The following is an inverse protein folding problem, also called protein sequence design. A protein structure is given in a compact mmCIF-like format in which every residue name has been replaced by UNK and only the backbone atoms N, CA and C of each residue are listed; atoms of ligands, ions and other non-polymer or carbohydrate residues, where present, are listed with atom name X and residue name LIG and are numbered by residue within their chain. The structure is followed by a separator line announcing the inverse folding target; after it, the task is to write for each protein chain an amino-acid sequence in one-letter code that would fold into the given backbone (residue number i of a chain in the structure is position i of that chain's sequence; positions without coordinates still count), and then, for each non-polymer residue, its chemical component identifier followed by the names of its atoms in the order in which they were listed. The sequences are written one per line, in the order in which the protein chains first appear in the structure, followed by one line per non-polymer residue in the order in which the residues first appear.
data_IF_755775012143
#
_entry.id   IF_755775012143
#
_cell.length_a   1.000
_cell.length_b   1.000
_cell.length_c   1.000
_cell.angle_alpha   90.00
_cell.angle_beta   90.00
_cell.angle_gamma   90.00
#
_symmetry.space_group_name_H-M   'P 1'
#
loop_
_entity.id
_entity.type
_entity.pdbx_description
1 polymer ?
#
# COMPACT_ATOMS: atom_id res chain seq x y z
N UNK A 1 -28.84 -79.21 -19.81
CA UNK A 1 -29.02 -79.80 -18.38
C UNK A 1 -28.17 -78.70 -17.54
N UNK A 2 -28.89 -77.92 -17.09
CA UNK A 2 -29.95 -77.03 -17.01
C UNK A 2 -29.88 -75.17 -16.36
N UNK A 3 -30.43 -74.37 -17.00
CA UNK A 3 -30.52 -73.40 -16.25
C UNK A 3 -31.71 -72.98 -15.62
N UNK A 4 -31.17 -72.45 -14.06
CA UNK A 4 -32.95 -71.66 -13.58
C UNK A 4 -32.19 -70.35 -13.32
N UNK A 5 -33.09 -69.25 -14.12
CA UNK A 5 -32.94 -67.62 -13.56
C UNK A 5 -34.13 -67.32 -13.12
N UNK A 6 -33.51 -66.36 -12.55
CA UNK A 6 -34.76 -65.26 -11.59
C UNK A 6 -34.19 -63.90 -10.71
N UNK A 7 -33.32 -62.96 -11.10
CA UNK A 7 -33.95 -61.92 -11.39
C UNK A 7 -33.78 -60.53 -10.13
N UNK A 8 -33.04 -59.46 -10.23
CA UNK A 8 -33.59 -58.27 -9.99
C UNK A 8 -33.08 -58.00 -8.71
N UNK A 9 -32.36 -56.90 -8.43
CA UNK A 9 -31.76 -55.94 -8.19
C UNK A 9 -31.20 -54.68 -8.42
N UNK A 10 -32.05 -54.22 -9.48
CA UNK A 10 -32.02 -53.00 -10.10
C UNK A 10 -31.46 -51.72 -8.96
N UNK A 11 -29.83 -51.59 -8.64
CA UNK A 11 -29.61 -50.90 -8.54
C UNK A 11 -29.61 -49.37 -9.00
N UNK A 12 -30.62 -48.68 -8.84
CA UNK A 12 -31.25 -47.24 -9.71
C UNK A 12 -29.52 -46.42 -9.11
N UNK A 13 -28.79 -46.62 -10.13
CA UNK A 13 -27.43 -45.42 -10.26
C UNK A 13 -28.28 -44.15 -10.95
N UNK A 14 -27.91 -43.55 -9.40
CA UNK A 14 -28.53 -42.06 -9.35
C UNK A 14 -27.40 -41.73 -10.52
N UNK A 15 -27.86 -41.14 -11.83
CA UNK A 15 -26.87 -40.86 -12.78
C UNK A 15 -26.05 -38.96 -12.53
N UNK A 16 -25.54 -38.93 -11.62
CA UNK A 16 -24.90 -37.82 -11.61
C UNK A 16 -23.40 -38.39 -10.65
N UNK A 17 -22.37 -38.18 -11.68
CA UNK A 17 -21.23 -38.36 -11.29
C UNK A 17 -20.68 -37.31 -10.39
N UNK A 18 -20.49 -37.95 -8.73
CA UNK A 18 -20.29 -36.60 -7.91
C UNK A 18 -18.97 -36.56 -7.62
N UNK A 19 -18.14 -35.29 -7.87
CA UNK A 19 -16.67 -34.72 -7.88
C UNK A 19 -16.12 -34.73 -6.66
N UNK A 20 -15.52 -35.26 -5.96
CA UNK A 20 -15.40 -34.48 -4.52
C UNK A 20 -13.61 -34.11 -4.38
N UNK A 21 -13.10 -33.31 -3.93
CA UNK A 21 -11.85 -32.54 -4.04
C UNK A 21 -11.76 -31.48 -4.37
N UNK A 22 -10.40 -31.14 -4.68
CA UNK A 22 -10.03 -29.30 -5.41
C UNK A 22 -9.64 -29.82 -6.60
N UNK A 23 -9.53 -29.11 -7.28
CA UNK A 23 -8.81 -29.50 -8.83
C UNK A 23 -8.60 -27.90 -9.41
N UNK A 24 -7.28 -27.96 -10.25
CA UNK A 24 -6.83 -26.83 -10.24
C UNK A 24 -7.29 -26.44 -11.55
N UNK A 25 -8.01 -25.09 -11.48
CA UNK A 25 -8.06 -24.32 -12.71
C UNK A 25 -7.54 -23.13 -13.16
N UNK A 26 -7.91 -22.71 -14.08
CA UNK A 26 -7.36 -21.74 -14.85
C UNK A 26 -8.81 -20.47 -14.83
N UNK A 27 -8.40 -19.50 -14.19
CA UNK A 27 -9.59 -18.20 -15.05
C UNK A 27 -9.71 -17.98 -15.91
N UNK A 28 -11.17 -18.14 -16.80
CA UNK A 28 -11.26 -17.69 -17.89
C UNK A 28 -12.04 -16.33 -17.73
N UNK A 29 -12.82 -16.24 -16.94
CA UNK A 29 -13.68 -14.66 -16.57
C UNK A 29 -14.08 -14.61 -15.68
N UNK A 30 -14.13 -13.49 -14.97
CA UNK A 30 -14.35 -12.99 -13.59
C UNK A 30 -14.82 -11.23 -14.07
N UNK A 31 -15.68 -10.96 -14.98
CA UNK A 31 -16.95 -9.94 -14.83
C UNK A 31 -18.43 -10.55 -14.80
N UNK A 32 -18.14 -10.99 -13.54
CA UNK A 32 -19.00 -11.50 -13.06
C UNK A 32 -20.94 -10.43 -13.38
N UNK A 33 -21.97 -10.99 -13.96
CA UNK A 33 -22.97 -9.70 -14.36
C UNK A 33 -23.53 -9.65 -12.79
N UNK A 34 -23.63 -10.13 -11.96
CA UNK A 34 -24.41 -10.55 -10.65
C UNK A 34 -23.31 -9.75 -9.14
N UNK A 35 -22.30 -9.41 -9.85
CA UNK A 35 -21.61 -8.42 -8.88
C UNK A 35 -21.51 -9.30 -7.82
N UNK A 36 -20.84 -10.38 -7.31
CA UNK A 36 -21.18 -11.73 -6.46
C UNK A 36 -19.66 -11.99 -5.99
N UNK A 37 -18.66 -11.47 -6.77
CA UNK A 37 -17.55 -12.38 -6.82
C UNK A 37 -16.64 -13.12 -7.59
N UNK A 38 -18.12 -13.67 -8.14
CA UNK A 38 -17.82 -15.26 -9.12
C UNK A 38 -16.85 -14.86 -10.15
N UNK A 39 -16.11 -16.15 -10.87
CA UNK A 39 -15.76 -16.47 -11.71
C UNK A 39 -15.69 -18.31 -12.37
N UNK A 40 -15.46 -18.04 -13.84
CA UNK A 40 -15.61 -19.11 -14.65
C UNK A 40 -14.14 -19.61 -14.57
N UNK A 41 -13.90 -20.77 -14.83
CA UNK A 41 -12.69 -21.37 -14.24
C UNK A 41 -12.61 -22.44 -15.76
N UNK A 42 -11.43 -22.40 -16.17
CA UNK A 42 -10.80 -24.09 -16.92
C UNK A 42 -10.74 -24.91 -16.12
N UNK A 43 -11.15 -26.29 -16.25
CA UNK A 43 -10.61 -27.42 -15.34
C UNK A 43 -10.83 -28.78 -15.88
N UNK A 44 -9.39 -28.73 -16.53
CA UNK A 44 -9.46 -30.23 -17.52
C UNK A 44 -10.08 -31.37 -17.23
N UNK A 45 -9.40 -31.66 -15.64
CA UNK A 45 -9.57 -33.10 -14.87
C UNK A 45 -11.11 -33.53 -14.95
N UNK A 46 -12.06 -32.41 -14.21
CA UNK A 46 -13.44 -32.69 -14.57
C UNK A 46 -14.56 -32.46 -15.13
N UNK A 47 -13.89 -31.04 -16.53
CA UNK A 47 -15.14 -31.06 -16.98
C UNK A 47 -14.80 -31.17 -18.66
N UNK A 48 -13.11 -30.88 -18.77
CA UNK A 48 -13.00 -31.18 -20.05
C UNK A 48 -12.43 -29.71 -20.68
N UNK A 49 -13.13 -29.95 -21.87
CA UNK A 49 -13.20 -28.55 -22.63
C UNK A 49 -13.84 -27.18 -22.15
N UNK A 50 -14.71 -27.86 -21.20
CA UNK A 50 -16.17 -26.89 -20.84
C UNK A 50 -15.73 -25.76 -19.83
N UNK A 51 -15.56 -24.78 -20.05
CA UNK A 51 -15.52 -24.21 -18.22
C UNK A 51 -16.56 -24.03 -17.66
N UNK A 52 -16.22 -24.00 -16.30
CA UNK A 52 -17.29 -23.98 -15.11
C UNK A 52 -18.53 -23.25 -15.32
N UNK A 53 -19.74 -23.23 -14.94
CA UNK A 53 -20.82 -22.65 -14.96
C UNK A 53 -19.96 -21.22 -13.54
N UNK A 54 -20.64 -20.37 -12.64
CA UNK A 54 -20.40 -19.66 -12.00
C UNK A 54 -19.83 -19.38 -10.85
N UNK A 55 -18.86 -20.26 -10.94
CA UNK A 55 -18.09 -20.50 -9.20
C UNK A 55 -18.26 -19.34 -7.96
N UNK A 56 -18.84 -19.57 -6.92
CA UNK A 56 -18.92 -18.70 -5.71
C UNK A 56 -17.63 -18.73 -5.06
N UNK A 57 -17.49 -17.77 -4.47
CA UNK A 57 -16.30 -17.18 -3.87
C UNK A 57 -16.01 -17.84 -2.22
N UNK A 58 -15.17 -18.95 -2.17
CA UNK A 58 -15.13 -18.93 -0.98
C UNK A 58 -13.97 -18.23 -0.43
N UNK A 59 -14.59 -16.68 0.15
CA UNK A 59 -13.35 -15.35 0.77
C UNK A 59 -13.00 -16.26 1.99
N UNK A 60 -11.68 -15.68 2.44
CA UNK A 60 -11.60 -15.64 4.09
C UNK A 60 -12.36 -14.66 5.03
N UNK A 61 -13.54 -13.58 4.20
CA UNK A 61 -13.98 -12.77 5.20
C UNK A 61 -15.25 -12.47 4.04
N UNK A 62 -16.45 -12.69 4.42
CA UNK A 62 -17.70 -11.95 4.01
C UNK A 62 -18.80 -11.56 4.83
N UNK A 63 -19.42 -10.30 4.59
CA UNK A 63 -20.94 -10.13 5.53
C UNK A 63 -21.19 -8.76 4.96
N UNK A 64 -22.54 -8.94 5.29
CA UNK A 64 -23.08 -7.53 4.93
C UNK A 64 -22.67 -5.84 4.82
N UNK A 65 -22.40 -5.68 4.00
CA UNK A 65 -21.32 -4.09 3.86
C UNK A 65 -19.93 -4.61 4.02
N UNK A 66 -19.37 -5.84 3.95
CA UNK A 66 -17.66 -6.12 4.82
C UNK A 66 -17.24 -7.43 4.37
N UNK A 67 -16.07 -7.33 3.94
CA UNK A 67 -15.43 -8.66 3.88
C UNK A 67 -13.84 -8.10 3.01
N UNK A 68 -12.74 -9.99 2.58
CA UNK A 68 -12.05 -9.54 1.90
C UNK A 68 -12.58 -10.20 0.29
N UNK A 69 -12.51 -8.48 -0.69
CA UNK A 69 -12.55 -8.83 -1.91
C UNK A 69 -11.68 -8.60 -3.00
N UNK A 70 -11.12 -9.46 -3.19
CA UNK A 70 -9.80 -9.66 -4.54
C UNK A 70 -9.70 -10.74 -5.20
N UNK A 71 -10.79 -10.63 -6.18
CA UNK A 71 -11.05 -11.54 -7.28
C UNK A 71 -9.67 -11.64 -8.41
N UNK A 72 -9.75 -12.70 -8.27
CA UNK A 72 -8.36 -13.21 -9.49
C UNK A 72 -8.46 -13.00 -10.87
N UNK A 73 -7.35 -11.95 -10.80
CA UNK A 73 -7.51 -11.86 -12.83
C UNK A 73 -7.50 -13.15 -13.52
N UNK A 74 -8.39 -13.09 -14.65
CA UNK A 74 -8.03 -14.36 -16.06
C UNK A 74 -6.81 -14.41 -16.18
N UNK A 75 -6.58 -15.59 -16.39
CA UNK A 75 -4.97 -16.23 -16.30
C UNK A 75 -4.85 -16.92 -15.25
N UNK A 76 -5.31 -16.41 -13.94
CA UNK A 76 -5.13 -16.77 -12.74
C UNK A 76 -5.29 -18.40 -12.63
N UNK A 77 -4.13 -18.97 -11.97
CA UNK A 77 -4.62 -20.34 -11.05
C UNK A 77 -5.13 -20.47 -9.98
N UNK A 78 -6.34 -21.03 -10.13
CA UNK A 78 -7.29 -21.68 -9.02
C UNK A 78 -7.88 -22.42 -8.50
N UNK A 79 -8.05 -22.51 -7.16
CA UNK A 79 -8.73 -24.37 -6.75
C UNK A 79 -10.18 -24.17 -7.17
N UNK A 80 -10.47 -25.46 -7.58
CA UNK A 80 -12.95 -25.18 -8.07
C UNK A 80 -12.78 -26.89 -6.95
N UNK A 81 -13.60 -26.48 -5.95
CA UNK A 81 -14.81 -27.27 -5.86
C UNK A 81 -15.93 -27.24 -6.24
N UNK A 82 -16.66 -28.28 -5.54
CA UNK A 82 -17.85 -28.28 -5.99
C UNK A 82 -19.18 -29.08 -5.09
N UNK A 83 -20.27 -27.48 -4.88
CA UNK A 83 -20.89 -27.76 -3.41
C UNK A 83 -21.47 -29.34 -3.63
N UNK A 84 -21.53 -29.85 -2.15
CA UNK A 84 -22.00 -31.37 -1.72
C UNK A 84 -21.20 -32.23 -3.27
N UNK A 85 -19.83 -32.31 -3.68
CA UNK A 85 -19.50 -33.00 -5.21
C UNK A 85 -20.70 -32.41 -7.02
N UNK A 86 -21.34 -31.53 -6.63
CA UNK A 86 -21.90 -31.38 -7.49
C UNK A 86 -21.59 -30.53 -8.96
N UNK A 87 -21.31 -30.48 -10.03
CA UNK A 87 -20.27 -30.12 -10.98
C UNK A 87 -20.86 -28.97 -11.27
N UNK A 88 -22.71 -28.87 -11.47
CA UNK A 88 -23.34 -27.81 -11.99
C UNK A 88 -22.97 -26.48 -10.87
N UNK A 89 -22.79 -26.71 -9.62
CA UNK A 89 -22.66 -25.52 -8.33
C UNK A 89 -21.01 -25.41 -7.94
N UNK A 90 -20.13 -25.18 -9.25
CA UNK A 90 -18.70 -24.67 -8.40
C UNK A 90 -18.41 -23.99 -7.43
N UNK A 91 -17.21 -23.96 -6.52
CA UNK A 91 -16.98 -22.70 -5.82
C UNK A 91 -15.93 -22.28 -6.31
N UNK A 92 -14.68 -21.26 -5.74
CA UNK A 92 -13.29 -21.41 -5.87
C UNK A 92 -13.17 -20.58 -4.88
N UNK A 93 -11.59 -21.65 -4.35
CA UNK A 93 -11.18 -21.55 -2.84
C UNK A 93 -9.85 -21.37 -2.55
N UNK A 94 -9.04 -19.90 -3.34
CA UNK A 94 -8.35 -19.70 -3.23
C UNK A 94 -7.26 -19.82 -4.11
N UNK A 95 -5.92 -19.34 -4.33
CA UNK A 95 -5.23 -19.24 -5.76
C UNK A 95 -4.24 -20.18 -5.45
N UNK A 96 -3.47 -20.13 -6.97
CA UNK A 96 -1.79 -20.78 -6.69
C UNK A 96 -1.19 -19.87 -7.65
N UNK A 97 0.11 -19.86 -7.12
CA UNK A 97 1.48 -19.38 -8.17
C UNK A 97 2.06 -20.36 -9.07
N UNK A 98 1.89 -20.27 -10.49
CA UNK A 98 2.60 -20.74 -11.47
C UNK A 98 4.13 -20.44 -11.32
N UNK A 99 5.03 -20.83 -12.31
CA UNK A 99 6.33 -20.58 -11.92
C UNK A 99 6.88 -19.26 -12.78
N UNK A 100 7.14 -18.60 -11.93
CA UNK A 100 7.50 -17.34 -11.93
C UNK A 100 6.15 -15.86 -11.82
N UNK A 101 5.31 -16.43 -11.15
CA UNK A 101 4.04 -15.73 -10.69
C UNK A 101 3.90 -15.06 -9.32
N UNK A 102 4.86 -15.39 -8.86
CA UNK A 102 5.09 -14.98 -7.07
C UNK A 102 5.09 -13.09 -7.41
N UNK A 103 4.23 -12.59 -5.95
CA UNK A 103 4.29 -10.98 -6.12
C UNK A 103 5.79 -10.34 -6.11
N UNK A 104 6.14 -9.42 -6.51
CA UNK A 104 7.38 -8.65 -6.33
C UNK A 104 7.22 -7.87 -6.00
N UNK A 105 8.61 -7.76 -4.52
CA UNK A 105 8.48 -6.28 -3.95
C UNK A 105 9.05 -5.25 -5.47
N UNK A 106 8.08 -3.96 -5.12
CA UNK A 106 8.86 -3.16 -5.81
C UNK A 106 10.66 -3.11 -6.18
N UNK A 107 11.34 -2.48 -6.53
CA UNK A 107 10.99 -1.77 -8.55
C UNK A 107 11.02 -3.68 -8.62
N UNK A 108 11.23 -4.68 -8.46
CA UNK A 108 11.49 -6.36 -8.93
C UNK A 108 12.21 -6.63 -8.22
N UNK A 109 11.84 -6.93 -6.79
CA UNK A 109 12.67 -7.93 -5.92
C UNK A 109 12.11 -9.33 -5.95
N UNK A 110 12.26 -10.62 -5.90
CA UNK A 110 11.36 -11.41 -5.62
C UNK A 110 11.09 -11.41 -4.22
N UNK A 111 10.09 -12.59 -4.13
CA UNK A 111 9.40 -12.38 -2.61
C UNK A 111 10.28 -13.21 -1.98
N UNK A 112 11.59 -13.01 -1.06
CA UNK A 112 11.35 -14.12 0.13
C UNK A 112 11.07 -14.35 1.23
N UNK A 113 10.68 -15.36 1.91
CA UNK A 113 10.17 -16.21 2.67
C UNK A 113 9.93 -15.11 4.39
N UNK A 114 10.45 -13.98 4.68
CA UNK A 114 10.88 -13.40 5.56
C UNK A 114 10.24 -11.97 4.57
N UNK A 115 9.22 -11.74 3.74
CA UNK A 115 8.67 -10.92 3.11
C UNK A 115 7.33 -11.30 2.86
N UNK A 116 6.46 -10.63 2.94
CA UNK A 116 4.98 -10.61 3.31
C UNK A 116 4.12 -9.33 2.46
N UNK A 117 3.78 -9.81 1.10
CA UNK A 117 3.73 -9.14 -0.16
C UNK A 117 2.24 -9.11 -0.33
N UNK A 118 0.95 -7.69 -0.70
CA UNK A 118 -0.11 -8.11 -0.83
C UNK A 118 0.11 -7.35 -2.03
N UNK A 119 0.18 -7.73 -3.31
CA UNK A 119 0.25 -6.90 -4.79
C UNK A 119 -0.95 -7.37 -5.79
N UNK A 120 -1.38 -6.09 -6.08
CA UNK A 120 -2.04 -5.84 -7.23
C UNK A 120 -1.38 -6.22 -8.83
N UNK A 121 -2.19 -6.18 -9.75
CA UNK A 121 -1.77 -6.71 -11.18
C UNK A 121 -0.61 -5.78 -11.68
N UNK A 122 -1.15 -4.52 -11.35
CA UNK A 122 -0.89 -2.78 -11.82
C UNK A 122 0.54 -2.67 -10.82
N UNK A 123 0.77 -3.25 -9.84
CA UNK A 123 1.85 -3.01 -8.76
C UNK A 123 1.60 -2.31 -7.70
N UNK A 124 0.13 -2.18 -6.92
CA UNK A 124 0.06 -1.49 -6.38
C UNK A 124 0.12 -2.16 -5.05
N UNK A 125 1.01 -2.30 -3.88
CA UNK A 125 1.85 -3.10 -2.95
C UNK A 125 1.95 -2.84 -1.86
N UNK A 126 1.98 -3.74 -0.83
CA UNK A 126 1.57 -3.67 0.41
C UNK A 126 2.84 -4.62 1.05
N UNK A 127 4.00 -4.35 1.61
CA UNK A 127 4.73 -5.05 1.94
C UNK A 127 5.41 -4.90 3.26
N UNK A 128 5.09 -6.36 4.07
CA UNK A 128 6.00 -6.21 5.44
C UNK A 128 7.00 -7.01 5.19
N UNK A 129 8.34 -6.67 5.81
CA UNK A 129 9.80 -7.00 5.73
C UNK A 129 10.51 -7.29 6.56
N UNK A 130 10.59 -8.21 7.39
CA UNK A 130 11.14 -8.73 8.88
C UNK A 130 12.30 -8.74 8.34
N UNK A 131 13.20 -8.88 7.29
CA UNK A 131 14.55 -8.78 7.20
C UNK A 131 15.28 -7.39 7.68
N UNK A 132 14.52 -6.78 7.25
CA UNK A 132 14.78 -4.60 7.18
C UNK A 132 13.82 -4.30 8.32
N UNK A 133 13.31 -5.37 8.51
CA UNK A 133 12.08 -4.43 9.51
C UNK A 133 11.24 -3.51 9.19
N UNK A 134 10.72 -3.20 8.01
CA UNK A 134 10.09 -1.97 7.32
C UNK A 134 8.87 -2.83 6.97
N UNK A 135 7.66 -1.83 7.12
CA UNK A 135 6.51 -2.26 6.41
C UNK A 135 6.37 -0.90 5.05
N UNK A 136 5.89 -1.47 4.13
CA UNK A 136 5.68 -0.04 3.01
C UNK A 136 4.42 -0.59 2.49
N UNK A 137 4.12 1.03 1.87
CA UNK A 137 2.94 0.96 0.91
C UNK A 137 3.57 1.82 -0.10
N UNK A 138 3.28 1.22 -1.48
CA UNK A 138 3.77 1.85 -2.77
C UNK A 138 3.16 1.42 -4.06
N UNK A 139 3.46 2.85 -4.92
CA UNK A 139 2.84 1.99 -6.41
C UNK A 139 4.28 1.17 -6.92
N UNK A 140 3.77 0.61 -8.16
CA UNK A 140 4.62 0.09 -9.05
C UNK A 140 6.17 0.39 -8.84
N UNK A 141 6.23 1.67 -9.15
CA UNK A 141 7.71 2.15 -9.09
C UNK A 141 8.37 2.50 -7.64
N UNK A 142 7.81 2.67 -6.84
CA UNK A 142 8.15 2.87 -5.43
C UNK A 142 8.26 4.73 -5.63
N UNK A 143 7.29 5.52 -6.39
CA UNK A 143 7.58 6.84 -6.83
C UNK A 143 6.84 7.49 -5.57
N UNK A 144 5.35 6.64 -4.85
CA UNK A 144 4.59 6.85 -4.15
C UNK A 144 4.48 5.86 -3.07
N UNK A 145 4.80 6.61 -1.94
CA UNK A 145 5.26 5.58 -1.10
C UNK A 145 5.00 6.02 0.68
N UNK A 146 4.35 5.10 1.22
CA UNK A 146 4.52 5.02 2.98
C UNK A 146 5.05 4.07 2.94
N UNK A 147 6.37 4.61 4.30
CA UNK A 147 6.89 3.25 4.58
C UNK A 147 7.50 3.65 5.93
N UNK A 148 7.36 2.43 7.08
CA UNK A 148 7.70 2.47 8.08
C UNK A 148 8.85 1.85 8.51
N UNK A 149 10.28 2.36 8.95
CA UNK A 149 11.28 1.71 8.93
C UNK A 149 11.41 1.41 10.92
N UNK A 150 11.78 0.36 11.28
CA UNK A 150 12.14 0.27 12.47
C UNK A 150 13.77 0.42 12.53
N UNK A 151 14.52 0.00 11.85
CA UNK A 151 15.77 0.13 12.29
C UNK A 151 16.24 1.86 12.08
N UNK A 152 15.67 2.55 11.52
CA UNK A 152 15.49 4.07 11.70
C UNK A 152 15.01 4.74 12.51
N UNK A 153 13.88 4.10 13.44
CA UNK A 153 12.70 4.60 13.94
C UNK A 153 11.94 5.64 13.13
N UNK A 154 11.51 5.48 11.72
CA UNK A 154 11.45 6.79 10.88
C UNK A 154 10.28 6.48 10.13
N UNK A 155 9.27 7.12 9.76
CA UNK A 155 8.06 7.12 9.05
C UNK A 155 8.05 8.06 7.86
N UNK A 156 8.85 7.99 6.42
CA UNK A 156 8.79 8.32 5.34
C UNK A 156 6.93 8.33 4.69
N UNK A 157 6.79 9.55 3.96
CA UNK A 157 5.92 9.51 2.77
C UNK A 157 6.29 10.10 2.23
N UNK A 158 6.69 9.78 0.73
CA UNK A 158 6.95 9.94 -0.63
C UNK A 158 5.32 10.55 -1.89
N UNK A 159 5.46 11.63 -2.34
CA UNK A 159 4.39 11.81 -3.50
C UNK A 159 5.76 12.41 -4.86
N UNK A 160 5.29 11.52 -5.76
CA UNK A 160 6.63 12.05 -7.23
C UNK A 160 6.17 13.30 -7.49
N UNK A 161 5.39 14.07 -6.87
CA UNK A 161 4.77 15.53 -7.06
C UNK A 161 4.99 16.09 -6.36
N UNK A 162 3.75 15.86 -5.61
CA UNK A 162 3.34 16.33 -4.14
C UNK A 162 2.66 15.12 -2.87
N UNK A 163 2.96 15.78 -1.58
CA UNK A 163 2.12 15.15 -0.43
C UNK A 163 1.13 16.45 0.08
N UNK A 164 -0.12 16.48 0.14
CA UNK A 164 -0.92 16.97 0.33
C UNK A 164 -1.58 16.75 2.02
N UNK A 165 -1.47 17.39 2.86
CA UNK A 165 -2.88 17.10 4.32
C UNK A 165 -3.43 17.72 3.88
N UNK A 166 -5.14 17.58 3.94
CA UNK A 166 -5.71 18.10 4.21
C UNK A 166 -7.02 18.06 5.68
N UNK A 167 -6.86 18.94 6.21
CA UNK A 167 -7.85 18.81 7.33
C UNK A 167 -8.48 20.11 8.37
N UNK A 168 -9.24 20.46 8.71
CA UNK A 168 -9.81 21.51 9.43
C UNK A 168 -9.07 21.62 10.25
N UNK A 169 -8.32 20.76 10.87
CA UNK A 169 -7.30 21.17 11.50
C UNK A 169 -6.00 20.24 11.50
N UNK A 170 -5.04 21.02 10.77
CA UNK A 170 -3.37 20.01 10.65
C UNK A 170 -2.58 20.10 12.06
N UNK A 171 -2.00 18.98 13.08
CA UNK A 171 -0.96 19.56 13.94
C UNK A 171 0.33 18.50 13.34
N UNK A 172 1.17 19.05 13.12
CA UNK A 172 2.74 18.26 12.68
C UNK A 172 3.29 18.93 14.15
N UNK A 173 4.22 17.97 14.69
CA UNK A 173 5.35 18.13 15.45
C UNK A 173 4.64 17.14 16.75
N UNK A 174 5.54 17.22 18.05
CA UNK A 174 5.09 16.66 19.63
C UNK A 174 5.09 17.40 21.01
N UNK A 175 3.57 16.98 21.38
CA UNK A 175 3.89 17.80 22.65
C UNK A 175 5.19 18.08 23.28
N UNK A 176 6.16 17.73 22.61
CA UNK A 176 7.74 18.37 23.52
C UNK A 176 8.02 19.09 22.44
N UNK A 177 7.88 19.59 21.07
CA UNK A 177 7.79 20.58 20.39
C UNK A 177 7.95 21.39 20.44
N UNK A 178 8.93 22.78 20.61
CA UNK A 178 9.42 24.09 21.37
C UNK A 178 8.51 24.78 20.23
N UNK A 179 8.14 24.21 18.57
CA UNK A 179 7.22 25.34 17.90
C UNK A 179 6.34 24.58 17.32
N UNK A 180 4.84 25.08 16.58
CA UNK A 180 3.92 24.10 16.33
C UNK A 180 3.60 24.04 15.00
N UNK A 181 5.19 24.29 14.60
CA UNK A 181 5.10 24.55 12.66
C UNK A 181 6.27 24.43 12.44
N UNK A 182 6.87 23.25 11.22
CA UNK A 182 8.15 23.11 10.28
C UNK A 182 9.03 24.56 9.73
N UNK A 183 9.57 25.33 10.29
CA UNK A 183 10.09 26.07 10.20
C UNK A 183 11.15 26.28 9.20
N UNK A 184 10.70 26.19 7.80
CA UNK A 184 11.70 25.78 6.90
C UNK A 184 13.44 26.80 6.57
N UNK A 185 14.43 26.17 5.93
CA UNK A 185 15.39 26.52 6.08
C UNK A 185 15.26 27.78 5.14
N UNK A 186 14.97 28.14 4.09
CA UNK A 186 15.02 29.29 3.88
C UNK A 186 14.25 30.43 4.45
N UNK A 187 13.42 30.67 5.43
CA UNK A 187 13.07 31.35 6.50
C UNK A 187 14.31 31.69 7.08
N UNK A 188 14.70 30.54 7.70
CA UNK A 188 15.67 31.03 8.42
C UNK A 188 17.16 31.83 8.23
N UNK A 189 17.22 31.58 6.61
CA UNK A 189 18.27 31.86 5.98
C UNK A 189 17.84 33.36 5.53
N UNK A 190 16.40 33.70 5.55
CA UNK A 190 16.29 35.09 4.99
C UNK A 190 16.69 35.95 6.22
N UNK A 191 15.60 35.41 7.37
CA UNK A 191 16.08 36.29 8.78
C UNK A 191 17.37 36.37 9.25
N UNK A 192 18.38 35.46 8.78
CA UNK A 192 19.72 35.72 9.27
C UNK A 192 20.68 36.82 8.32
N UNK A 193 19.91 36.88 6.91
CA UNK A 193 20.38 37.51 5.96
C UNK A 193 19.93 39.21 6.33
N UNK A 194 18.64 39.06 7.00
CA UNK A 194 18.41 40.36 7.55
C UNK A 194 19.18 41.01 8.66
N UNK A 195 19.49 40.09 9.94
CA UNK A 195 19.95 40.46 11.22
C UNK A 195 21.54 40.52 10.39
N UNK A 196 22.08 40.09 9.25
CA UNK A 196 23.15 40.38 8.96
C UNK A 196 23.05 42.00 8.33
N UNK A 197 22.24 42.40 7.26
CA UNK A 197 21.96 43.93 6.52
C UNK A 197 21.56 44.74 7.89
N UNK A 198 20.99 44.39 8.96
CA UNK A 198 21.07 45.59 10.11
C UNK A 198 22.61 45.73 10.78
N UNK A 199 22.70 44.14 10.89
CA UNK A 199 24.02 44.89 11.64
C UNK A 199 25.34 45.34 10.88
N UNK A 200 25.14 45.57 9.91
CA UNK A 200 25.93 46.29 9.14
C UNK A 200 25.52 48.00 8.54
N UNK A 201 24.44 47.88 9.16
CA UNK A 201 23.65 48.88 8.26
C UNK A 201 24.40 50.17 8.71
N UNK A 202 24.86 51.09 8.20
CA UNK A 202 25.12 52.41 8.45
C UNK A 202 23.88 53.90 7.97
N UNK A 203 23.91 54.71 8.76
CA UNK A 203 23.44 56.05 8.31
C UNK A 203 23.56 56.95 7.21
N UNK A 204 23.47 57.23 6.40
CA UNK A 204 24.44 58.53 5.03
C UNK A 204 24.29 59.06 6.42
N UNK A 205 25.73 60.14 6.61
CA UNK A 205 25.78 60.99 7.19
C UNK A 205 24.48 62.33 7.34
N UNK A 206 24.76 62.55 8.64
CA UNK A 206 24.26 63.50 9.36
C UNK A 206 25.49 64.27 9.26
N UNK A 207 26.44 65.05 8.10
CA UNK A 207 27.10 65.70 8.23
C UNK A 207 26.50 67.36 8.68
N UNK A 208 26.66 67.01 10.06
CA UNK A 208 26.28 68.52 10.75
C UNK A 208 26.88 70.20 10.11
N UNK A 209 26.03 70.44 9.74
CA UNK A 209 26.31 71.83 8.98
C UNK A 209 26.10 72.69 10.47
N UNK A 210 27.13 72.81 11.00
CA UNK A 210 27.79 73.59 11.83
C UNK A 210 28.10 73.40 13.38
N UNK A 211 29.35 73.39 13.78
CA UNK A 211 29.67 73.78 15.15
C UNK A 211 28.79 72.90 16.54
N UNK A 212 29.08 71.64 16.64
CA UNK A 212 29.31 71.59 18.06
C UNK A 212 29.76 69.90 18.18
N UNK A 213 30.35 69.21 18.40
CA UNK A 213 31.05 68.16 18.63
C UNK A 213 30.05 67.08 19.48
N UNK A 214 29.06 66.19 18.01
CA UNK A 214 27.96 65.80 18.37
C UNK A 214 28.92 64.78 19.02
N UNK A 215 28.34 64.32 20.18
CA UNK A 215 29.21 62.55 20.63
C UNK A 215 28.69 61.56 20.37
N UNK A 216 29.67 60.77 19.63
CA UNK A 216 29.36 59.52 18.44
C UNK A 216 28.25 58.70 19.39
N UNK A 217 26.94 58.61 18.64
CA UNK A 217 26.12 57.72 19.07
C UNK A 217 26.71 56.37 20.14
N UNK A 218 26.46 55.57 20.68
CA UNK A 218 26.96 54.61 21.19
C UNK A 218 26.68 53.48 20.15
N UNK A 219 27.79 52.65 20.03
CA UNK A 219 27.51 51.66 18.85
C UNK A 219 25.72 50.97 19.23
N UNK A 220 25.09 50.65 18.39
CA UNK A 220 23.95 50.12 18.69
C UNK A 220 23.99 48.93 19.19
N UNK A 221 23.63 47.82 20.24
CA UNK A 221 23.85 46.31 20.12
C UNK A 221 23.79 46.05 19.25
N UNK A 222 24.90 44.67 18.52
CA UNK A 222 24.30 44.19 17.35
C UNK A 222 23.22 42.97 17.51
N UNK A 223 22.07 43.25 16.20
CA UNK A 223 20.83 42.05 17.06
C UNK A 223 21.60 40.70 17.19
N UNK A 224 21.39 39.75 17.41
CA UNK A 224 21.85 38.31 17.73
C UNK A 224 21.35 37.65 15.97
N UNK A 225 21.80 36.78 15.84
CA UNK A 225 20.89 35.93 15.02
C UNK A 225 19.84 34.90 15.25
N UNK A 226 18.81 35.17 13.95
CA UNK A 226 17.79 34.11 14.77
C UNK A 226 18.81 32.52 15.11
N UNK A 227 18.46 32.21 15.94
CA UNK A 227 19.30 30.86 16.68
C UNK A 227 18.51 29.67 15.82
N UNK A 228 19.43 28.49 15.68
CA UNK A 228 18.59 27.74 15.12
C UNK A 228 17.88 26.65 15.94
N UNK A 229 16.99 27.47 17.36
CA UNK A 229 16.34 26.63 17.84
C UNK A 229 14.61 27.14 16.98
N UNK A 230 14.83 28.16 15.96
CA UNK A 230 13.68 28.84 14.96
C UNK A 230 13.69 28.02 14.11
N UNK A 231 14.76 27.27 13.36
CA UNK A 231 14.26 25.99 12.96
C UNK A 231 13.66 24.87 13.50
N UNK A 232 12.55 24.23 13.48
CA UNK A 232 11.45 22.96 13.45
C UNK A 232 12.94 22.04 14.36
N UNK A 233 13.21 21.96 15.52
CA UNK A 233 13.79 20.83 16.35
C UNK A 233 13.23 19.73 16.71
N UNK A 234 12.75 19.62 15.74
CA UNK A 234 12.40 18.03 16.22
C UNK A 234 11.05 17.51 15.01
N UNK A 235 11.36 17.30 13.89
CA UNK A 235 10.79 15.75 13.48
C UNK A 235 12.51 15.37 12.79
N UNK A 236 13.33 15.09 13.24
CA UNK A 236 14.58 14.44 12.36
C UNK A 236 13.63 13.04 11.44
N UNK A 237 13.29 13.66 10.16
CA UNK A 237 13.15 12.73 9.00
C UNK A 237 15.02 12.04 8.96
N UNK A 238 15.14 11.01 9.05
CA UNK A 238 16.49 9.97 9.40
C UNK A 238 15.78 9.56 7.98
#
# INVERSE_FOLDING_TARGET
MFGDGMTTGAGKGDGRNRVYGKFAGTVMNNNDPLFLGRLQAFVPEVLGEIPTGWAKPCTPYAGPTSGFFSVPPVGAGVWIEFEAGDVSRPIWAGCYWGTGELPMKPPGSPSEPMTKIWRSELGLTTVLDDKTQTITLTDALGLNSVEVSVATGTVTIKGAVRVVSSAPLIQEGSDSAAHPAVLGDQLLSYLAQLVGLFNTHVHPGELALGILPVTPAPPVAPMPPPSPSLVSLKVFLE
#
